data_IF_434812744229
#
_entry.id   IF_434812744229
#
_cell.length_a   1.000
_cell.length_b   1.000
_cell.length_c   1.000
_cell.angle_alpha   90.00
_cell.angle_beta   90.00
_cell.angle_gamma   90.00
#
_symmetry.space_group_name_H-M   'P 1'
#
loop_
_entity.id
_entity.type
_entity.pdbx_description
1 polymer ?
#
# COMPACT_ATOMS: atom_id res chain seq x y z
N UNK A 1 -7.34 35.24 -35.48
CA UNK A 1 -8.81 34.96 -35.39
C UNK A 1 -9.28 33.82 -33.93
N UNK A 2 -9.55 34.04 -33.46
CA UNK A 2 -10.36 33.29 -32.15
C UNK A 2 -10.98 32.08 -33.37
N UNK A 3 -10.69 30.86 -32.49
CA UNK A 3 -11.45 30.07 -32.72
C UNK A 3 -12.58 29.61 -31.93
N UNK A 4 -13.99 30.59 -32.94
CA UNK A 4 -15.43 30.68 -32.12
C UNK A 4 -15.51 29.00 -31.40
N UNK A 5 -14.52 27.94 -31.89
CA UNK A 5 -15.61 26.46 -31.32
C UNK A 5 -15.09 26.21 -29.70
N UNK A 6 -14.00 26.97 -29.42
CA UNK A 6 -13.32 25.80 -27.73
C UNK A 6 -13.94 26.67 -27.10
N UNK A 7 -14.29 28.35 -26.61
CA UNK A 7 -15.07 28.79 -26.04
C UNK A 7 -16.27 28.35 -25.30
N UNK A 8 -16.93 27.95 -26.79
CA UNK A 8 -18.52 27.60 -26.59
C UNK A 8 -18.62 26.05 -25.93
N UNK A 9 -17.20 25.27 -26.61
CA UNK A 9 -17.09 23.92 -25.98
C UNK A 9 -17.28 23.63 -24.35
N UNK A 10 -16.03 24.04 -24.19
CA UNK A 10 -14.89 23.85 -22.90
C UNK A 10 -14.89 25.11 -22.18
N UNK A 11 -15.02 25.18 -20.50
CA UNK A 11 -14.29 25.98 -19.61
C UNK A 11 -13.70 25.34 -18.76
N UNK A 12 -12.56 26.71 -18.15
CA UNK A 12 -11.68 25.65 -17.21
C UNK A 12 -12.73 25.16 -15.88
N UNK A 13 -12.04 24.03 -15.41
CA UNK A 13 -12.20 24.04 -13.82
C UNK A 13 -11.78 24.96 -12.86
N UNK A 14 -12.94 25.13 -11.92
CA UNK A 14 -12.91 25.83 -10.74
C UNK A 14 -11.64 25.05 -9.70
N UNK A 15 -11.76 23.92 -10.02
CA UNK A 15 -10.95 22.99 -9.08
C UNK A 15 -9.25 23.13 -9.13
N UNK A 16 -9.27 23.46 -10.77
CA UNK A 16 -7.58 23.25 -10.83
C UNK A 16 -6.70 23.98 -10.17
N UNK A 17 -5.66 23.75 -10.10
CA UNK A 17 -4.73 24.71 -9.94
C UNK A 17 -3.22 24.56 -10.51
N UNK A 18 -3.09 25.61 -11.02
CA UNK A 18 -1.52 25.90 -12.13
C UNK A 18 -0.35 26.21 -11.03
N UNK A 19 0.64 25.03 -10.57
CA UNK A 19 1.99 25.39 -9.96
C UNK A 19 2.88 25.55 -10.62
N UNK A 20 3.39 26.44 -10.49
CA UNK A 20 4.93 26.96 -11.51
C UNK A 20 5.59 25.65 -11.14
N UNK A 21 6.44 24.80 -12.08
CA UNK A 21 7.71 24.21 -11.76
C UNK A 21 8.82 24.76 -12.56
N UNK A 22 10.21 24.67 -11.79
CA UNK A 22 11.60 25.08 -12.91
C UNK A 22 12.40 23.71 -12.81
N UNK A 23 12.56 22.88 -13.64
CA UNK A 23 13.02 21.83 -14.18
C UNK A 23 14.19 22.05 -15.04
N UNK A 24 15.72 22.20 -14.70
CA UNK A 24 16.90 22.10 -15.66
C UNK A 24 16.43 23.63 -16.09
N UNK A 25 16.26 24.54 -15.21
CA UNK A 25 16.20 26.14 -16.10
C UNK A 25 15.40 26.33 -16.65
N UNK A 26 14.50 25.46 -16.79
CA UNK A 26 12.76 25.59 -17.62
C UNK A 26 12.13 25.74 -17.17
N UNK A 27 11.29 26.29 -17.11
CA UNK A 27 9.89 26.53 -16.44
C UNK A 27 8.53 25.67 -17.36
N UNK A 28 8.11 25.36 -16.50
CA UNK A 28 6.63 24.39 -16.72
C UNK A 28 5.41 24.72 -15.84
N UNK A 29 4.49 24.67 -16.04
CA UNK A 29 3.30 24.76 -15.19
C UNK A 29 2.23 23.39 -14.96
N UNK A 30 2.34 22.77 -14.12
CA UNK A 30 1.27 21.76 -13.55
C UNK A 30 0.08 22.00 -13.64
N UNK A 31 -1.06 21.95 -14.34
CA UNK A 31 -2.59 22.05 -13.94
C UNK A 31 -2.72 20.74 -12.94
N UNK A 32 -3.20 21.04 -12.49
CA UNK A 32 -3.35 19.84 -11.11
C UNK A 32 -5.04 20.21 -11.11
N UNK A 33 -5.68 18.94 -10.80
CA UNK A 33 -7.19 18.81 -10.02
C UNK A 33 -7.17 17.87 -8.83
N UNK A 34 -7.42 18.47 -7.71
CA UNK A 34 -7.00 17.68 -6.47
C UNK A 34 -7.82 17.13 -6.14
N UNK A 35 -9.24 17.10 -6.75
CA UNK A 35 -10.53 16.29 -6.54
C UNK A 35 -10.18 14.88 -7.45
N UNK A 36 -9.66 15.02 -8.85
CA UNK A 36 -9.40 14.02 -9.41
C UNK A 36 -8.12 13.41 -8.95
N UNK A 37 -7.18 14.15 -8.65
CA UNK A 37 -5.72 13.39 -8.55
C UNK A 37 -5.56 13.47 -10.21
N UNK A 38 -5.96 14.25 -11.19
CA UNK A 38 -4.86 13.94 -12.08
C UNK A 38 -4.74 15.44 -12.65
N UNK A 39 -3.60 15.71 -13.53
CA UNK A 39 -2.66 16.47 -14.07
C UNK A 39 -2.38 16.64 -15.00
N UNK A 40 -1.53 17.74 -15.60
CA UNK A 40 -0.91 18.02 -17.28
C UNK A 40 0.27 18.95 -17.17
N UNK A 41 1.31 18.85 -17.54
CA UNK A 41 2.06 19.71 -17.64
C UNK A 41 2.16 21.10 -19.13
N UNK A 42 1.91 22.13 -18.46
CA UNK A 42 2.20 22.43 -20.18
C UNK A 42 4.18 23.77 -20.04
N UNK A 43 3.85 23.56 -21.46
CA UNK A 43 4.91 24.94 -21.24
C UNK A 43 4.71 25.87 -20.93
N UNK A 44 5.60 27.38 -21.26
CA UNK A 44 4.95 28.72 -21.37
C UNK A 44 3.66 29.08 -22.15
N UNK A 45 4.16 28.51 -23.36
CA UNK A 45 3.56 29.03 -24.05
C UNK A 45 2.23 28.82 -24.42
N UNK A 46 1.92 27.17 -23.90
CA UNK A 46 1.13 26.31 -23.86
C UNK A 46 -0.23 26.76 -22.14
N UNK A 47 0.41 27.04 -21.54
CA UNK A 47 0.30 27.79 -20.31
C UNK A 47 -0.71 29.20 -20.76
N UNK A 48 0.11 29.68 -21.71
CA UNK A 48 -0.66 30.83 -21.67
C UNK A 48 -1.70 31.04 -22.87
N UNK A 49 -1.71 30.38 -24.41
CA UNK A 49 -3.05 29.51 -24.63
C UNK A 49 -3.96 29.01 -23.94
N UNK A 50 -3.68 28.20 -22.68
CA UNK A 50 -4.26 27.73 -21.93
C UNK A 50 -5.34 29.13 -20.96
N UNK A 51 -4.37 30.17 -20.37
CA UNK A 51 -4.65 31.32 -19.85
C UNK A 51 -5.56 32.43 -20.74
N UNK A 52 -5.49 32.41 -21.79
CA UNK A 52 -6.78 33.46 -22.84
C UNK A 52 -7.31 32.62 -23.38
N UNK A 53 -7.93 31.40 -23.08
CA UNK A 53 -8.60 30.27 -23.56
C UNK A 53 -8.64 30.22 -25.08
N UNK A 54 -7.31 30.07 -25.82
CA UNK A 54 -6.66 29.80 -27.00
C UNK A 54 -5.97 28.80 -27.15
N UNK A 55 -6.48 27.61 -26.25
CA UNK A 55 -5.59 26.04 -26.97
C UNK A 55 -6.22 25.39 -28.05
N UNK A 56 -5.31 24.44 -28.56
CA UNK A 56 -5.61 23.82 -30.03
C UNK A 56 -6.66 23.42 -29.41
N UNK A 57 -7.28 22.51 -30.79
CA UNK A 57 -8.74 21.22 -30.08
C UNK A 57 -7.57 20.30 -29.55
N UNK A 58 -6.35 19.47 -29.80
CA UNK A 58 -5.74 18.54 -29.33
C UNK A 58 -5.42 18.85 -27.50
N UNK A 59 -4.81 20.37 -27.65
CA UNK A 59 -4.46 20.60 -26.09
C UNK A 59 -6.20 20.48 -25.28
N UNK A 60 -6.92 21.27 -25.48
CA UNK A 60 -8.06 20.82 -25.16
C UNK A 60 -8.82 19.65 -25.01
N UNK A 61 -9.01 18.81 -26.17
CA UNK A 61 -9.18 17.22 -25.79
C UNK A 61 -8.59 16.96 -24.78
N UNK A 62 -7.45 16.90 -24.77
CA UNK A 62 -6.52 16.09 -23.63
C UNK A 62 -6.26 16.57 -22.57
N UNK A 63 -7.18 17.80 -22.24
CA UNK A 63 -7.16 18.34 -20.44
C UNK A 63 -8.42 18.05 -20.37
N UNK A 64 -9.26 18.22 -21.39
CA UNK A 64 -10.72 17.41 -20.99
C UNK A 64 -10.76 16.38 -20.86
N UNK A 65 -9.91 14.70 -21.52
CA UNK A 65 -9.78 13.74 -20.72
C UNK A 65 -9.42 13.82 -19.55
N UNK A 66 -9.03 14.34 -18.82
CA UNK A 66 -7.75 14.58 -17.66
C UNK A 66 -8.97 15.28 -16.79
N UNK A 67 -10.09 16.05 -17.03
CA UNK A 67 -10.72 16.39 -16.31
C UNK A 67 -10.55 17.97 -15.52
N UNK A 68 -9.15 18.21 -16.42
CA UNK A 68 -8.55 19.76 -16.27
C UNK A 68 -9.59 21.02 -16.39
N UNK A 69 -10.03 20.62 -17.92
CA UNK A 69 -11.23 21.72 -18.52
C UNK A 69 -12.43 20.67 -18.23
N UNK A 70 -13.78 21.56 -18.27
CA UNK A 70 -15.24 20.95 -18.61
C UNK A 70 -15.80 21.00 -19.45
N UNK A 71 -16.55 20.60 -19.82
CA UNK A 71 -17.54 20.62 -20.75
C UNK A 71 -18.63 22.21 -20.61
N UNK A 72 -18.81 23.02 -20.97
CA UNK A 72 -19.43 24.62 -21.22
C UNK A 72 -20.37 24.09 -21.09
N UNK A 73 -20.76 23.24 -20.83
CA UNK A 73 -22.83 23.07 -20.56
C UNK A 73 -22.62 22.20 -19.06
N UNK A 74 -21.64 21.92 -18.46
CA UNK A 74 -21.73 20.26 -17.50
C UNK A 74 -21.22 21.70 -16.89
N UNK A 75 -21.66 21.01 -15.40
CA UNK A 75 -21.91 21.45 -13.57
C UNK A 75 -20.38 20.76 -13.14
N UNK A 76 -20.00 19.39 -13.35
CA UNK A 76 -18.95 18.99 -13.17
C UNK A 76 -18.25 18.13 -13.82
N UNK A 77 -17.25 17.42 -12.79
CA UNK A 77 -16.12 16.89 -13.97
C UNK A 77 -16.35 15.31 -14.51
N UNK A 78 -16.13 14.98 -15.60
CA UNK A 78 -16.83 13.95 -16.20
C UNK A 78 -15.97 12.45 -16.44
N UNK A 79 -15.05 12.54 -15.10
CA UNK A 79 -14.46 11.50 -14.75
C UNK A 79 -15.22 10.95 -14.03
N UNK A 80 -15.44 9.61 -14.28
CA UNK A 80 -15.90 8.52 -13.00
C UNK A 80 -15.32 7.96 -12.66
N UNK A 81 -14.45 7.70 -11.42
CA UNK A 81 -14.16 7.02 -11.12
C UNK A 81 -14.75 5.64 -10.49
N UNK A 82 -14.01 4.23 -10.89
CA UNK A 82 -14.11 2.81 -10.32
C UNK A 82 -15.09 3.48 -9.05
N UNK A 83 -16.35 3.01 -8.66
CA UNK A 83 -17.46 2.81 -7.63
C UNK A 83 -16.03 1.65 -6.54
N UNK A 84 -16.06 2.56 -5.16
CA UNK A 84 -15.46 1.83 -4.18
C UNK A 84 -16.41 0.20 -3.94
N UNK A 85 -15.46 -0.47 -3.79
CA UNK A 85 -16.37 -1.82 -3.45
C UNK A 85 -16.66 -2.15 -2.57
N UNK A 86 -17.89 -2.56 -2.29
CA UNK A 86 -19.12 -2.43 -0.76
C UNK A 86 -18.55 -3.69 0.12
N UNK A 87 -17.87 -5.20 -0.88
CA UNK A 87 -17.44 -6.17 -0.23
C UNK A 87 -16.18 -6.22 -0.38
N UNK A 88 -15.45 -6.80 0.89
CA UNK A 88 -14.33 -7.67 1.24
C UNK A 88 -14.31 -8.64 0.05
N UNK A 89 -12.73 -8.75 -0.93
CA UNK A 89 -12.41 -9.60 -1.54
C UNK A 89 -11.07 -10.32 -0.98
N UNK A 90 -10.41 -9.57 0.29
CA UNK A 90 -9.41 -9.76 0.79
C UNK A 90 -9.47 -9.80 2.25
N UNK A 91 -9.18 -11.02 2.71
CA UNK A 91 -8.85 -10.99 4.28
C UNK A 91 -7.32 -11.36 4.63
N UNK A 92 -6.78 -10.51 6.17
CA UNK A 92 -5.71 -11.50 6.35
C UNK A 92 -6.29 -12.37 7.44
N UNK A 93 -6.06 -13.86 7.73
CA UNK A 93 -6.27 -14.45 8.42
C UNK A 93 -4.79 -14.83 9.37
N UNK A 94 -5.00 -13.81 10.23
CA UNK A 94 -3.88 -14.19 11.82
C UNK A 94 -4.34 -15.92 12.06
N UNK A 95 -3.52 -16.43 11.47
CA UNK A 95 -4.02 -17.77 11.61
C UNK A 95 -3.08 -18.05 13.25
N UNK A 96 -2.31 -17.18 13.89
CA UNK A 96 -1.90 -17.35 14.90
C UNK A 96 -1.22 -15.93 15.49
N UNK A 97 -1.06 -15.53 16.71
CA UNK A 97 -0.93 -14.60 17.19
C UNK A 97 0.76 -14.93 17.91
N UNK A 98 1.22 -15.99 17.82
CA UNK A 98 2.95 -16.50 18.09
C UNK A 98 3.47 -16.10 17.02
N UNK A 99 4.96 -15.90 17.90
CA UNK A 99 5.88 -15.04 16.70
C UNK A 99 7.10 -15.82 17.07
N UNK A 100 8.21 -16.58 16.46
CA UNK A 100 9.92 -17.05 16.92
C UNK A 100 10.75 -15.68 17.09
N UNK A 101 10.45 -14.59 16.81
CA UNK A 101 10.69 -13.19 16.63
C UNK A 101 10.44 -12.26 17.40
N UNK A 102 11.19 -10.94 17.95
CA UNK A 102 10.79 -9.93 18.63
C UNK A 102 11.35 -9.35 18.40
N UNK A 103 10.95 -8.54 16.95
CA UNK A 103 11.30 -7.61 16.23
C UNK A 103 11.04 -5.88 16.83
N UNK A 104 11.53 -5.02 17.17
CA UNK A 104 11.65 -3.89 18.00
C UNK A 104 10.25 -2.96 17.37
N UNK A 105 10.06 -2.91 16.25
CA UNK A 105 8.86 -2.32 15.48
C UNK A 105 7.44 -3.46 15.24
N UNK A 106 7.36 -4.19 16.16
CA UNK A 106 6.28 -4.96 15.40
C UNK A 106 5.35 -4.66 16.30
N UNK A 107 3.91 -3.89 15.12
CA UNK A 107 3.19 -3.59 15.44
C UNK A 107 2.26 -4.52 16.14
N UNK A 108 2.07 -5.77 15.80
CA UNK A 108 1.18 -6.57 16.21
C UNK A 108 1.59 -7.29 17.73
N UNK A 109 2.58 -6.55 18.52
CA UNK A 109 3.36 -6.83 19.64
C UNK A 109 3.58 -8.34 19.56
N UNK A 110 3.94 -9.13 18.87
CA UNK A 110 3.71 -10.56 18.93
C UNK A 110 5.20 -11.35 19.76
N UNK A 111 4.79 -11.97 20.21
CA UNK A 111 6.24 -13.00 21.34
C UNK A 111 6.14 -14.03 20.47
N UNK A 112 7.38 -15.10 21.11
CA UNK A 112 7.86 -16.21 21.61
C UNK A 112 7.03 -16.91 22.51
N UNK A 113 6.20 -18.18 22.37
CA UNK A 113 6.00 -19.06 22.86
C UNK A 113 4.50 -18.40 24.02
N UNK A 114 3.95 -17.32 23.50
CA UNK A 114 2.96 -16.69 23.46
C UNK A 114 2.11 -16.63 22.64
N UNK A 115 0.35 -16.42 22.77
CA UNK A 115 -0.39 -16.26 21.81
C UNK A 115 -1.39 -17.50 21.71
N UNK A 116 -2.19 -17.55 20.55
CA UNK A 116 -3.56 -17.94 19.95
C UNK A 116 -2.83 -18.68 18.57
N UNK A 117 -3.98 -19.70 18.80
CA UNK A 117 -4.45 -20.79 17.57
C UNK A 117 -5.28 -20.64 17.34
N UNK A 118 -5.66 -20.47 15.82
CA UNK A 118 -6.96 -20.07 15.50
C UNK A 118 -7.41 -21.84 14.95
N UNK A 119 -8.78 -22.01 15.75
CA UNK A 119 -9.21 -23.13 16.25
C UNK A 119 -10.20 -23.18 14.49
N UNK A 120 -10.53 -24.60 14.29
CA UNK A 120 -10.78 -24.97 13.28
C UNK A 120 -12.52 -24.60 12.69
N UNK A 121 -13.06 -24.17 14.10
CA UNK A 121 -14.26 -23.61 13.71
C UNK A 121 -14.80 -22.50 13.10
N UNK A 122 -13.57 -21.28 13.68
CA UNK A 122 -13.25 -20.10 13.00
C UNK A 122 -12.95 -19.83 11.85
N UNK A 123 -11.96 -21.50 11.36
CA UNK A 123 -11.20 -21.26 9.89
C UNK A 123 -12.53 -21.24 9.55
N UNK A 124 -13.26 -22.27 9.65
CA UNK A 124 -14.51 -22.62 8.91
C UNK A 124 -15.47 -21.31 8.53
N UNK A 125 -15.64 -21.06 9.60
CA UNK A 125 -16.95 -19.23 9.35
C UNK A 125 -15.89 -18.49 8.54
N UNK A 126 -14.72 -17.89 8.82
CA UNK A 126 -14.15 -17.14 8.29
C UNK A 126 -14.11 -17.13 6.75
N UNK A 127 -13.66 -18.96 6.07
CA UNK A 127 -14.22 -19.12 4.50
C UNK A 127 -15.54 -19.21 4.53
N UNK A 128 -16.20 -19.80 5.25
CA UNK A 128 -17.68 -19.46 4.71
C UNK A 128 -18.47 -18.11 4.33
N UNK A 129 -17.96 -17.40 5.29
CA UNK A 129 -18.44 -15.91 5.07
C UNK A 129 -17.14 -15.01 3.78
N UNK A 130 -16.91 -15.82 3.46
CA UNK A 130 -15.98 -15.48 2.83
C UNK A 130 -16.68 -15.18 0.97
N UNK A 131 -16.64 -16.94 0.99
CA UNK A 131 -16.93 -17.67 -0.07
C UNK A 131 -18.35 -16.97 -0.26
N UNK A 132 -19.19 -16.43 1.04
CA UNK A 132 -20.49 -15.94 0.71
C UNK A 132 -20.56 -14.48 0.09
N UNK A 133 -19.82 -13.83 -0.31
CA UNK A 133 -19.10 -12.49 -1.15
C UNK A 133 -19.44 -12.42 -2.18
N UNK A 134 -20.14 -11.39 -2.65
CA UNK A 134 -20.16 -11.76 -4.48
C UNK A 134 -18.86 -11.71 -5.25
N UNK A 135 -18.11 -11.05 -4.95
CA UNK A 135 -16.54 -11.25 -5.33
C UNK A 135 -16.25 -12.74 -6.19
N UNK A 136 -16.05 -13.10 -7.16
CA UNK A 136 -15.60 -14.47 -7.71
C UNK A 136 -14.45 -14.46 -7.54
N UNK A 137 -13.49 -13.35 -6.97
CA UNK A 137 -11.65 -13.96 -6.75
C UNK A 137 -11.73 -13.50 -5.50
N UNK A 138 -11.49 -14.38 -4.14
CA UNK A 138 -11.24 -14.24 -2.76
C UNK A 138 -9.59 -14.43 -2.74
N UNK A 139 -8.93 -13.35 -1.91
CA UNK A 139 -7.89 -13.88 -1.42
C UNK A 139 -7.65 -13.92 0.24
N UNK A 140 -6.88 -14.99 0.15
CA UNK A 140 -6.66 -15.31 2.10
C UNK A 140 -4.86 -15.00 2.07
N UNK A 141 -5.14 -14.19 2.74
CA UNK A 141 -3.73 -13.68 3.18
C UNK A 141 -3.43 -13.92 4.46
N UNK A 142 -2.77 -15.27 4.55
CA UNK A 142 -2.35 -16.15 6.15
C UNK A 142 -1.01 -15.35 6.61
N UNK A 143 -1.03 -14.59 7.73
CA UNK A 143 -0.20 -13.69 8.65
C UNK A 143 -0.48 -14.32 10.07
N UNK A 144 0.33 -13.13 10.89
CA UNK A 144 -0.23 -13.29 12.28
C UNK A 144 0.82 -12.68 13.22
N UNK A 145 1.16 -13.26 13.88
CA UNK A 145 2.93 -13.17 14.27
C UNK A 145 3.56 -13.71 13.57
N UNK A 146 4.11 -14.98 13.30
CA UNK A 146 4.77 -15.90 12.25
C UNK A 146 3.83 -16.78 11.86
N UNK A 147 3.19 -17.15 10.37
CA UNK A 147 2.01 -17.91 10.28
C UNK A 147 3.16 -19.30 10.17
N UNK A 148 4.06 -19.74 9.95
CA UNK A 148 4.83 -20.49 9.56
C UNK A 148 5.61 -21.71 11.08
N UNK A 149 4.98 -20.81 12.59
CA UNK A 149 4.65 -21.10 13.51
C UNK A 149 3.63 -22.25 13.63
N UNK A 150 2.82 -22.07 12.77
CA UNK A 150 1.07 -22.92 12.69
C UNK A 150 1.32 -23.45 11.51
N UNK A 151 2.20 -24.40 10.55
CA UNK A 151 2.09 -24.60 9.39
C UNK A 151 0.70 -26.09 9.27
N UNK A 152 0.76 -26.45 9.87
CA UNK A 152 -0.49 -27.87 10.23
C UNK A 152 -1.89 -27.08 10.39
N UNK A 153 -2.12 -25.75 11.20
CA UNK A 153 -3.19 -25.15 10.80
C UNK A 153 -3.10 -24.29 9.16
N UNK A 154 -2.26 -24.10 9.26
CA UNK A 154 -2.05 -23.18 7.67
C UNK A 154 -2.86 -24.18 6.51
N UNK A 155 -2.15 -25.47 6.92
CA UNK A 155 -2.65 -26.48 5.86
C UNK A 155 -4.22 -26.89 5.46
N UNK A 156 -5.01 -27.06 7.01
CA UNK A 156 -5.95 -27.24 7.71
C UNK A 156 -6.92 -26.36 7.46
N UNK A 157 -6.65 -25.40 6.99
CA UNK A 157 -7.52 -23.78 6.68
C UNK A 157 -7.25 -23.92 5.21
N UNK A 158 -6.27 -24.18 4.74
CA UNK A 158 -6.44 -24.76 3.03
C UNK A 158 -7.28 -25.53 2.48
N UNK A 159 -6.97 -26.57 3.36
CA UNK A 159 -8.13 -27.99 2.77
C UNK A 159 -9.67 -27.88 2.92
N UNK A 160 -9.65 -26.54 3.89
CA UNK A 160 -11.20 -26.59 4.51
C UNK A 160 -11.71 -25.54 3.18
N UNK A 161 -10.64 -24.77 2.84
CA UNK A 161 -11.42 -23.80 2.07
C UNK A 161 -11.43 -24.39 0.15
N UNK A 162 -10.33 -25.16 0.01
CA UNK A 162 -10.75 -26.11 -1.11
C UNK A 162 -11.91 -27.17 -1.06
N UNK A 163 -12.36 -27.35 -0.09
CA UNK A 163 -13.65 -27.92 0.39
C UNK A 163 -14.43 -27.52 -0.06
N UNK A 164 -15.13 -26.50 0.63
CA UNK A 164 -15.86 -25.81 0.55
C UNK A 164 -16.16 -25.16 -0.24
N UNK A 165 -14.95 -25.00 -1.32
CA UNK A 165 -15.18 -24.10 -2.73
C UNK A 165 -15.38 -24.66 -3.78
N UNK A 166 -15.71 -26.02 -3.41
CA UNK A 166 -16.18 -27.10 -4.42
C UNK A 166 -17.67 -27.04 -4.94
N UNK A 167 -18.71 -26.73 -4.28
CA UNK A 167 -19.81 -25.88 -4.30
C UNK A 167 -20.00 -24.40 -4.26
N UNK A 168 -19.30 -23.61 -4.73
CA UNK A 168 -18.50 -22.19 -4.25
C UNK A 168 -18.39 -21.56 -5.84
N UNK A 169 -17.63 -22.37 -6.66
CA UNK A 169 -16.66 -22.68 -7.87
C UNK A 169 -15.40 -20.91 -7.92
N UNK A 170 -15.77 -20.37 -6.55
CA UNK A 170 -14.56 -19.30 -6.79
C UNK A 170 -12.98 -19.63 -7.41
N UNK A 171 -12.92 -18.12 -7.79
CA UNK A 171 -11.00 -18.11 -7.98
C UNK A 171 -10.41 -17.95 -6.28
N UNK A 172 -9.77 -18.88 -5.43
CA UNK A 172 -9.31 -18.39 -4.49
C UNK A 172 -7.85 -18.85 -4.13
N UNK A 173 -7.13 -17.35 -4.28
CA UNK A 173 -5.59 -17.11 -4.31
C UNK A 173 -5.05 -16.98 -2.41
N UNK A 174 -4.08 -18.07 -2.05
CA UNK A 174 -3.38 -18.60 -1.32
C UNK A 174 -2.27 -17.06 -0.85
N UNK A 175 -2.14 -16.58 0.25
CA UNK A 175 -0.62 -15.68 0.23
C UNK A 175 -0.05 -16.15 1.74
N UNK A 176 1.25 -15.63 1.76
CA UNK A 176 1.86 -15.78 3.36
C UNK A 176 2.63 -14.43 3.33
N UNK A 177 2.73 -14.01 4.64
CA UNK A 177 4.04 -13.03 4.60
C UNK A 177 4.51 -13.94 6.11
N UNK A 178 5.67 -14.12 6.04
CA UNK A 178 6.64 -14.36 6.92
C UNK A 178 8.03 -14.13 7.24
N UNK A 179 8.40 -14.49 8.38
CA UNK A 179 9.90 -13.74 8.75
C UNK A 179 10.35 -14.58 8.32
N UNK A 180 10.62 -15.44 7.70
CA UNK A 180 11.22 -16.52 6.57
C UNK A 180 12.26 -17.62 7.06
N UNK A 181 12.42 -16.87 8.63
CA UNK A 181 13.55 -18.16 9.21
C UNK A 181 12.56 -19.51 9.75
N UNK A 182 11.82 -19.74 9.12
CA UNK A 182 11.18 -21.15 9.56
C UNK A 182 10.54 -22.28 8.45
N UNK A 183 10.66 -21.50 7.15
CA UNK A 183 11.08 -22.42 5.50
C UNK A 183 11.48 -23.22 5.77
N UNK A 184 10.82 -24.22 5.32
CA UNK A 184 11.11 -25.63 4.99
C UNK A 184 10.79 -26.59 4.31
N UNK A 185 11.08 -27.75 3.95
CA UNK A 185 10.60 -29.03 3.42
C UNK A 185 9.08 -29.13 3.56
N UNK A 186 8.58 -28.77 4.60
CA UNK A 186 7.07 -29.16 4.80
C UNK A 186 6.22 -27.65 4.12
N UNK A 187 6.97 -26.63 3.93
CA UNK A 187 6.13 -24.95 3.68
C UNK A 187 6.77 -25.29 2.28
N UNK A 188 7.90 -25.89 1.96
CA UNK A 188 8.05 -25.86 0.48
C UNK A 188 7.02 -26.36 -0.29
N UNK A 189 6.74 -28.07 0.56
CA UNK A 189 5.92 -28.64 -0.36
C UNK A 189 4.50 -28.42 -0.39
N UNK A 190 3.98 -27.39 0.90
CA UNK A 190 2.49 -27.28 1.03
C UNK A 190 2.54 -25.81 -0.13
N UNK A 191 3.55 -24.74 -0.21
CA UNK A 191 3.69 -24.00 -1.19
C UNK A 191 3.41 -24.30 -2.97
N UNK A 192 3.79 -25.49 -3.16
CA UNK A 192 3.82 -26.23 -4.20
C UNK A 192 2.51 -26.37 -4.39
N UNK A 193 2.05 -27.44 -3.47
CA UNK A 193 0.87 -28.07 -4.44
C UNK A 193 -0.11 -27.50 -4.11
N UNK A 194 -0.50 -25.79 -3.55
CA UNK A 194 -1.56 -24.71 -3.29
C UNK A 194 -1.26 -23.70 -4.39
N UNK A 195 -0.12 -23.63 -4.77
CA UNK A 195 -0.04 -22.68 -5.43
C UNK A 195 0.33 -21.38 -4.39
N UNK A 196 0.66 -21.27 -3.50
CA UNK A 196 0.64 -20.29 -2.29
C UNK A 196 2.15 -19.25 -2.80
N UNK A 197 1.27 -18.22 -2.79
CA UNK A 197 2.14 -16.71 -3.16
C UNK A 197 3.25 -16.35 -1.66
N UNK A 198 3.58 -16.24 -1.43
CA UNK A 198 4.65 -15.73 -0.48
C UNK A 198 5.31 -14.65 -0.39
N UNK A 199 5.39 -13.24 0.64
CA UNK A 199 6.27 -12.53 0.88
C UNK A 199 7.44 -12.93 1.67
N UNK A 200 8.40 -12.13 2.12
CA UNK A 200 9.66 -12.42 3.25
C UNK A 200 9.75 -10.98 3.55
N UNK A 201 9.69 -10.85 5.22
CA UNK A 201 10.24 -9.92 5.98
C UNK A 201 11.71 -9.06 6.00
N UNK A 202 11.95 -8.44 5.57
CA UNK A 202 13.66 -8.56 5.61
C UNK A 202 13.96 -6.56 5.41
N UNK A 203 14.96 -6.38 6.24
CA UNK A 203 15.47 -5.01 6.03
C UNK A 203 16.12 -4.43 5.47
N UNK A 204 16.90 -5.21 4.83
CA UNK A 204 18.46 -5.36 3.65
C UNK A 204 19.22 -5.50 4.43
N UNK A 205 20.58 -5.16 4.24
CA UNK A 205 21.71 -6.35 4.99
C UNK A 205 21.90 -6.24 6.26
N UNK A 206 22.92 -7.37 6.41
CA UNK A 206 23.08 -7.82 8.24
C UNK A 206 22.85 -7.34 9.43
N UNK A 207 23.80 -6.31 9.42
CA UNK A 207 24.24 -5.31 9.94
C UNK A 207 22.83 -4.27 10.12
N UNK A 208 21.87 -3.85 9.29
CA UNK A 208 20.52 -3.09 9.09
C UNK A 208 19.76 -4.05 10.34
N UNK A 209 19.27 -5.21 9.49
CA UNK A 209 18.52 -6.39 10.00
C UNK A 209 18.68 -6.99 11.58
N UNK A 210 20.05 -7.29 11.85
CA UNK A 210 20.17 -7.46 12.91
C UNK A 210 19.76 -6.66 13.90
N UNK A 211 20.22 -4.91 13.92
CA UNK A 211 19.72 -3.69 14.52
C UNK A 211 17.80 -3.95 15.20
N UNK A 212 16.90 -4.86 14.58
CA UNK A 212 15.47 -5.05 14.76
C UNK A 212 14.92 -5.94 14.39
N UNK A 213 15.14 -6.79 14.06
CA UNK A 213 14.41 -8.44 13.64
C UNK A 213 15.50 -9.27 14.95
N UNK A 214 14.89 -9.27 15.90
CA UNK A 214 15.74 -10.05 17.20
C UNK A 214 15.14 -11.81 17.21
N UNK A 215 15.70 -12.21 17.35
CA UNK A 215 15.26 -13.28 18.07
C UNK A 215 14.89 -13.25 20.04
N UNK A 216 14.53 -14.21 20.35
CA UNK A 216 14.17 -13.91 21.89
C UNK A 216 15.45 -13.47 22.46
N UNK A 217 16.36 -14.18 22.42
CA UNK A 217 17.60 -13.87 23.23
C UNK A 217 18.69 -12.84 22.86
N UNK A 218 17.79 -11.96 22.03
CA UNK A 218 18.32 -10.68 21.40
C UNK A 218 19.65 -10.83 20.53
N UNK A 219 19.78 -11.84 19.61
CA UNK A 219 20.63 -12.15 18.61
C UNK A 219 19.67 -11.78 17.62
N UNK A 220 20.76 -11.46 16.72
CA UNK A 220 20.02 -10.98 14.81
C UNK A 220 19.07 -11.97 14.41
N UNK A 221 18.40 -12.01 13.34
CA UNK A 221 17.78 -13.68 12.47
C UNK A 221 18.49 -12.97 11.00
N UNK A 222 19.13 -11.96 10.73
CA UNK A 222 19.65 -12.26 9.22
C UNK A 222 19.81 -13.95 8.43
N UNK A 223 20.55 -14.20 9.20
CA UNK A 223 21.27 -15.42 8.22
C UNK A 223 20.13 -16.19 8.22
N UNK A 224 19.17 -16.91 9.17
CA UNK A 224 18.39 -17.99 9.19
C UNK A 224 16.99 -16.89 8.17
N UNK A 225 16.89 -16.10 8.07
CA UNK A 225 15.70 -15.25 7.20
C UNK A 225 16.63 -15.55 5.75
N UNK A 226 17.74 -15.22 5.42
CA UNK A 226 18.72 -15.14 4.10
C UNK A 226 18.52 -16.97 3.83
N UNK A 227 18.70 -17.87 4.75
CA UNK A 227 18.76 -19.71 4.64
C UNK A 227 17.59 -19.75 3.99
N UNK A 228 16.63 -19.29 4.77
CA UNK A 228 15.00 -19.57 3.93
C UNK A 228 15.09 -18.99 2.93
N UNK A 229 15.45 -17.84 2.41
CA UNK A 229 15.05 -17.71 1.21
C UNK A 229 15.97 -18.38 0.33
N UNK A 230 17.08 -18.89 0.11
CA UNK A 230 17.93 -19.39 -1.12
C UNK A 230 17.18 -20.87 -0.84
N UNK A 231 16.63 -21.40 0.16
CA UNK A 231 16.11 -23.17 0.35
C UNK A 231 15.00 -22.98 -0.75
N UNK A 232 13.92 -21.34 -0.08
CA UNK A 232 13.19 -21.81 -1.25
C UNK A 232 13.07 -21.50 -2.86
N UNK A 233 14.24 -20.64 -3.23
CA UNK A 233 14.71 -20.24 -4.53
C UNK A 233 15.30 -21.60 -5.39
N UNK A 234 16.28 -22.21 -4.31
CA UNK A 234 16.85 -23.86 -4.71
C UNK A 234 15.80 -24.80 -4.21
N UNK A 235 14.22 -24.52 -4.37
CA UNK A 235 13.52 -25.79 -4.06
C UNK A 235 12.15 -25.34 -5.76
N UNK A 236 12.83 -24.20 -6.83
CA UNK A 236 12.28 -23.28 -7.70
C UNK A 236 11.49 -22.73 -7.31
N UNK A 237 10.57 -22.27 -6.01
CA UNK A 237 9.70 -21.51 -5.45
C UNK A 237 10.18 -19.68 -5.65
N UNK A 238 8.86 -19.50 -6.32
CA UNK A 238 9.13 -17.68 -6.82
C UNK A 238 8.75 -16.60 -5.38
N UNK A 239 9.36 -15.57 -5.18
CA UNK A 239 9.54 -15.12 -3.53
C UNK A 239 8.58 -14.01 -4.30
N UNK A 240 7.55 -13.15 -4.04
CA UNK A 240 6.83 -12.24 -4.74
C UNK A 240 7.79 -11.30 -3.65
N UNK A 241 8.07 -11.08 -3.32
CA UNK A 241 9.07 -9.87 -2.70
C UNK A 241 9.32 -9.65 -0.89
N UNK A 242 9.94 -8.75 -0.69
CA UNK A 242 10.39 -8.56 0.81
C UNK A 242 9.73 -7.46 1.17
N UNK A 243 9.07 -7.15 2.60
CA UNK A 243 8.95 -6.38 2.91
C UNK A 243 9.79 -5.61 4.10
N UNK A 244 10.40 -4.66 3.50
CA UNK A 244 11.63 -3.87 3.98
C UNK A 244 10.79 -2.68 4.66
N UNK A 245 10.80 -3.11 6.34
CA UNK A 245 10.56 -2.20 7.14
C UNK A 245 11.13 -0.70 7.14
N UNK A 246 11.51 0.97 7.19
CA UNK A 246 12.29 1.56 7.14
C UNK A 246 12.61 2.54 8.43
N UNK A 247 13.03 2.24 9.39
CA UNK A 247 13.26 3.11 10.54
C UNK A 247 14.62 4.17 10.98
N UNK A 248 14.86 4.53 11.99
CA UNK A 248 16.49 5.08 12.40
C UNK A 248 17.89 4.05 11.72
N UNK A 249 17.21 2.45 12.08
CA UNK A 249 18.65 1.99 11.42
C UNK A 249 18.83 1.90 9.62
N UNK A 250 18.26 2.51 9.07
CA UNK A 250 18.33 2.05 7.79
C UNK A 250 17.87 2.81 6.86
N UNK A 251 16.92 4.35 7.20
CA UNK A 251 16.28 4.98 6.18
C UNK A 251 17.49 5.93 5.39
N UNK A 252 18.55 6.33 6.08
CA UNK A 252 19.67 6.74 5.13
C UNK A 252 20.30 6.00 3.95
N UNK A 253 20.13 4.62 4.33
CA UNK A 253 20.91 3.53 3.37
C UNK A 253 20.10 3.10 2.10
N UNK A 254 19.25 3.83 1.36
CA UNK A 254 18.82 3.53 0.45
C UNK A 254 19.17 2.72 -0.55
N UNK A 255 20.02 3.51 -1.14
CA UNK A 255 21.31 2.68 -1.99
C UNK A 255 21.92 1.36 -1.76
N UNK A 256 22.55 1.00 -0.46
CA UNK A 256 22.66 0.32 -0.15
C UNK A 256 21.52 -1.48 0.09
N UNK A 257 20.59 -0.66 0.79
CA UNK A 257 19.11 -1.28 0.30
C UNK A 257 18.75 -1.87 -0.61
N UNK A 258 18.62 -1.33 -1.77
CA UNK A 258 18.11 -1.76 -3.38
C UNK A 258 19.31 -2.40 -3.87
N UNK A 259 20.57 -2.44 -3.59
CA UNK A 259 21.80 -3.12 -4.03
C UNK A 259 21.91 -4.88 -3.60
N UNK A 260 21.01 -4.47 -2.20
CA UNK A 260 21.01 -5.64 -1.63
C UNK A 260 20.44 -6.73 -1.86
N UNK A 261 18.57 -5.89 -2.24
CA UNK A 261 17.74 -7.08 -2.82
C UNK A 261 17.94 -7.55 -4.31
N UNK A 262 18.51 -6.44 -4.78
CA UNK A 262 19.06 -7.30 -6.11
C UNK A 262 20.14 -7.72 -6.44
N UNK A 263 20.95 -8.19 -5.05
CA UNK A 263 22.13 -9.29 -5.61
C UNK A 263 21.07 -10.93 -4.84
N UNK A 264 20.51 -10.52 -3.85
CA UNK A 264 19.47 -11.66 -3.78
C UNK A 264 18.55 -12.06 -4.70
N UNK A 265 18.28 -11.41 -5.37
CA UNK A 265 17.54 -11.84 -6.74
C UNK A 265 16.17 -11.77 -6.53
N UNK A 266 15.40 -10.69 -5.53
CA UNK A 266 13.83 -11.23 -5.43
C UNK A 266 13.42 -8.84 -4.92
N UNK A 267 12.26 -9.03 -5.44
CA UNK A 267 11.39 -7.71 -5.45
C UNK A 267 11.41 -7.04 -3.75
N UNK A 268 11.00 -6.33 -3.74
CA UNK A 268 11.14 -5.96 -2.42
C UNK A 268 10.17 -4.24 -2.16
N UNK A 269 9.66 -3.98 -1.05
CA UNK A 269 8.60 -3.16 -1.26
C UNK A 269 9.25 -2.57 0.59
N UNK A 270 9.59 -0.94 0.70
CA UNK A 270 10.19 -0.49 1.52
C UNK A 270 8.88 0.66 1.64
N UNK A 271 8.93 0.45 3.30
CA UNK A 271 8.32 0.96 4.29
C UNK A 271 8.26 1.87 5.32
N UNK A 272 8.51 2.59 5.78
CA UNK A 272 8.37 3.21 7.38
C UNK A 272 7.55 2.28 8.48
N UNK A 273 7.77 2.32 9.51
CA UNK A 273 7.54 1.41 10.44
C UNK A 273 6.61 2.56 11.16
N UNK A 274 5.38 1.91 11.47
CA UNK A 274 3.83 1.87 11.39
C UNK A 274 4.40 2.44 13.51
N UNK A 275 3.76 3.53 14.29
CA UNK A 275 3.95 4.12 15.50
C UNK A 275 2.45 2.90 16.01
N UNK A 276 2.93 1.73 16.52
CA UNK A 276 1.92 1.46 16.77
C UNK A 276 2.81 0.11 17.53
N UNK A 277 2.21 -1.15 18.87
CA UNK A 277 2.82 -1.79 19.45
C UNK A 277 3.76 -1.34 19.95
N UNK A 278 4.86 -2.36 19.88
CA UNK A 278 6.23 -2.16 20.36
C UNK A 278 7.10 -0.40 19.51
N UNK A 279 6.19 -0.74 18.89
CA UNK A 279 7.17 0.68 17.84
C UNK A 279 7.06 2.16 18.68
N UNK A 280 5.65 2.49 19.50
CA UNK A 280 5.48 3.55 20.50
C UNK A 280 6.84 3.28 21.85
N UNK A 281 7.50 2.02 21.82
CA UNK A 281 8.59 2.15 22.75
C UNK A 281 9.97 2.28 22.16
N UNK A 282 10.12 1.78 21.20
CA UNK A 282 11.22 1.80 20.40
C UNK A 282 11.88 2.91 19.64
N UNK A 283 10.66 3.40 19.03
CA UNK A 283 10.99 4.66 18.48
C UNK A 283 11.76 4.65 17.32
N UNK A 284 11.73 3.60 16.56
CA UNK A 284 12.79 3.52 15.55
C UNK A 284 12.35 4.28 14.23
N UNK A 285 11.15 4.36 14.02
CA UNK A 285 10.23 5.02 12.94
C UNK A 285 10.92 6.39 11.79
N UNK A 286 10.96 6.20 11.06
CA UNK A 286 11.20 7.94 10.35
C UNK A 286 10.70 8.67 10.73
N UNK A 287 11.19 10.04 10.73
CA UNK A 287 11.04 11.28 11.18
C UNK A 287 10.77 12.10 9.53
N UNK A 288 10.31 13.32 10.00
CA UNK A 288 9.48 13.57 9.02
C UNK A 288 10.52 14.15 8.31
N UNK A 289 10.70 14.03 6.16
CA UNK A 289 11.30 13.98 5.24
C UNK A 289 12.47 12.94 5.09
N UNK A 290 12.41 12.03 6.12
CA UNK A 290 13.21 10.93 6.02
C UNK A 290 12.71 9.67 4.98
N UNK A 291 12.03 9.48 4.82
CA UNK A 291 11.30 8.97 4.31
C UNK A 291 11.25 9.29 2.51
N UNK A 292 10.92 10.33 2.60
CA UNK A 292 10.73 10.83 0.92
C UNK A 292 12.42 11.26 0.57
N UNK A 293 13.42 11.26 1.30
CA UNK A 293 15.13 10.91 1.11
C UNK A 293 15.30 9.59 0.44
N UNK A 294 14.79 8.75 1.68
CA UNK A 294 14.98 7.31 1.12
C UNK A 294 14.16 6.79 0.22
N UNK A 295 13.40 7.57 -0.35
CA UNK A 295 12.93 6.89 -1.57
C UNK A 295 13.28 7.57 -2.37
N UNK A 296 13.73 8.70 -3.00
CA UNK A 296 14.28 9.37 -3.83
C UNK A 296 15.78 8.05 -4.12
N UNK A 297 16.71 8.03 -2.58
CA UNK A 297 17.79 7.18 -3.26
C UNK A 297 17.19 5.95 -3.81
N UNK A 298 16.86 5.14 -3.12
CA UNK A 298 15.42 3.62 -3.61
C UNK A 298 15.34 3.71 -5.12
N UNK A 299 14.38 5.02 -5.19
CA UNK A 299 13.63 5.54 -7.63
C UNK A 299 15.31 5.05 -7.84
N UNK A 300 16.18 5.77 -7.83
CA UNK A 300 17.45 5.85 -8.94
C UNK A 300 18.02 4.61 -8.70
N UNK A 301 18.48 4.20 -7.63
CA UNK A 301 19.08 2.92 -7.50
C UNK A 301 18.54 1.67 -7.93
N UNK A 302 17.07 1.63 -7.61
CA UNK A 302 16.49 0.47 -7.94
C UNK A 302 15.93 0.50 -9.79
N UNK A 303 15.52 1.93 -10.34
CA UNK A 303 15.64 1.80 -11.70
C UNK A 303 17.00 1.34 -12.22
N UNK A 304 18.28 2.34 -11.69
CA UNK A 304 19.80 1.94 -12.52
C UNK A 304 19.96 0.28 -12.69
N UNK A 305 19.49 -0.44 -11.46
CA UNK A 305 19.64 -1.97 -11.10
C UNK A 305 18.51 -2.80 -11.59
N UNK A 306 17.74 -2.60 -12.40
CA UNK A 306 16.17 -3.16 -13.12
C UNK A 306 15.69 -3.69 -11.97
N UNK A 307 16.03 -3.35 -10.33
CA UNK A 307 15.23 -4.14 -9.76
C UNK A 307 13.58 -3.52 -9.33
N UNK A 308 12.76 -4.46 -9.07
CA UNK A 308 11.38 -4.28 -8.66
C UNK A 308 11.23 -3.50 -7.28
N UNK A 309 11.01 -2.08 -7.33
CA UNK A 309 10.74 -1.77 -5.91
C UNK A 309 9.12 -1.28 -5.85
N UNK A 310 8.29 -2.19 -4.96
CA UNK A 310 6.54 -2.00 -5.34
C UNK A 310 6.19 -0.51 -4.66
N UNK A 311 7.41 -0.12 -3.91
CA UNK A 311 7.11 1.15 -3.41
C UNK A 311 7.08 2.52 -4.15
N UNK A 312 7.86 2.03 -5.78
CA UNK A 312 8.08 3.25 -6.84
C UNK A 312 6.69 2.73 -7.58
N UNK A 313 5.83 1.54 -8.06
CA UNK A 313 5.01 1.55 -8.47
C UNK A 313 3.57 1.92 -7.71
N UNK A 314 3.61 1.37 -6.59
CA UNK A 314 2.68 2.43 -5.53
C UNK A 314 2.48 3.33 -6.00
N UNK A 315 3.69 4.61 -5.82
CA UNK A 315 3.53 6.08 -5.80
C UNK A 315 3.75 6.26 -7.40
N UNK A 316 4.33 5.75 -8.08
CA UNK A 316 3.68 6.15 -9.63
C UNK A 316 2.47 5.68 -9.91
N UNK A 317 1.82 4.94 -9.61
CA UNK A 317 0.44 4.49 -9.75
C UNK A 317 -0.48 5.47 -9.40
N UNK A 318 -0.45 6.00 -8.07
CA UNK A 318 -1.12 7.27 -7.36
C UNK A 318 -1.16 8.25 -8.12
N UNK A 319 0.08 8.52 -8.78
CA UNK A 319 0.76 10.19 -9.49
C UNK A 319 -0.42 9.69 -11.20
N UNK A 320 0.52 9.23 -11.55
CA UNK A 320 0.63 8.48 -13.32
C UNK A 320 -1.15 8.34 -13.53
N UNK A 321 -1.60 7.25 -12.79
CA UNK A 321 -2.93 7.06 -13.01
C UNK A 321 -4.05 7.10 -12.50
N UNK A 322 -5.86 7.48 -12.90
CA UNK A 322 -6.51 7.50 -12.54
C UNK A 322 -7.45 5.75 -11.54
N UNK A 323 -6.84 5.10 -12.11
CA UNK A 323 -6.92 3.37 -11.79
C UNK A 323 -5.75 2.94 -10.81
N UNK A 324 -6.03 2.83 -9.70
CA UNK A 324 -4.93 2.25 -9.16
C UNK A 324 -5.76 0.86 -8.15
N UNK A 325 -5.08 0.17 -8.52
CA UNK A 325 -5.18 -1.13 -8.33
C UNK A 325 -4.72 -1.94 -6.66
N UNK A 326 -3.73 -1.15 -6.12
CA UNK A 326 -3.19 -1.05 -4.83
C UNK A 326 -4.25 -1.08 -3.81
N UNK A 327 -4.87 -2.09 -2.78
CA UNK A 327 -5.59 -1.81 -2.31
C UNK A 327 -5.54 -0.52 -1.02
N UNK A 328 -4.00 -0.64 -0.51
CA UNK A 328 -3.41 0.76 0.80
C UNK A 328 -2.78 1.99 0.08
N UNK A 329 -2.94 2.87 0.18
CA UNK A 329 -2.72 3.89 -0.08
C UNK A 329 -2.70 4.76 -1.15
N UNK A 330 -4.00 4.44 -1.56
CA UNK A 330 -5.08 4.90 -2.71
C UNK A 330 -6.22 5.61 -2.31
N UNK A 331 -6.61 6.33 -2.99
CA UNK A 331 -8.27 6.98 -2.63
C UNK A 331 -9.48 6.45 -3.30
N UNK A 332 -10.32 5.71 -2.35
CA UNK A 332 -10.12 5.30 -1.29
C UNK A 332 -9.56 4.68 -0.55
N UNK A 333 -9.17 4.74 0.51
CA UNK A 333 -9.07 3.54 1.66
C UNK A 333 -9.72 2.16 1.37
N UNK A 334 -9.13 0.91 1.22
CA UNK A 334 -9.48 -0.16 1.35
C UNK A 334 -10.00 -0.39 2.45
N UNK A 335 -9.55 -0.51 4.04
CA UNK A 335 -10.00 -0.50 5.09
C UNK A 335 -11.65 -0.77 5.02
N UNK A 336 -12.31 -1.73 5.83
CA UNK A 336 -13.56 -2.66 5.76
C UNK A 336 -14.25 -2.33 4.46
N UNK A 337 -13.60 -2.44 2.84
CA UNK A 337 -14.56 -2.44 2.04
C UNK A 337 -13.78 -3.52 0.79
N UNK A 338 -12.56 -3.08 0.81
CA UNK A 338 -11.65 -4.56 -0.10
C UNK A 338 -11.00 -5.43 1.01
N UNK A 339 -10.79 -4.99 2.13
CA UNK A 339 -9.79 -6.06 2.76
C UNK A 339 -10.60 -5.95 4.61
N UNK A 340 -10.22 -6.66 5.19
CA UNK A 340 -10.56 -7.22 6.17
C UNK A 340 -9.45 -7.75 7.38
N UNK A 341 -9.24 -7.92 8.45
CA UNK A 341 -8.20 -8.92 9.49
C UNK A 341 -9.38 -9.52 10.16
N UNK A 342 -8.82 -10.98 10.63
CA UNK A 342 -9.77 -11.73 11.40
C UNK A 342 -8.38 -12.49 12.22
N UNK A 343 -8.94 -11.88 13.93
CA UNK A 343 -7.55 -12.76 14.84
C UNK A 343 -8.30 -14.19 15.10
N UNK A 344 -7.17 -15.31 15.35
CA UNK A 344 -7.16 -16.68 15.73
C UNK A 344 -8.53 -17.01 16.85
N UNK A 345 -9.21 -15.81 17.40
CA UNK A 345 -10.32 -15.55 18.08
C UNK A 345 -11.65 -15.43 17.75
N UNK A 346 -11.16 -15.30 16.56
CA UNK A 346 -12.46 -14.87 15.53
C UNK A 346 -12.89 -13.30 15.65
N UNK A 347 -12.03 -12.50 16.04
CA UNK A 347 -12.64 -10.97 16.09
C UNK A 347 -11.81 -10.61 15.18
N UNK A 348 -12.75 -9.45 14.56
CA UNK A 348 -12.59 -9.19 12.56
C UNK A 348 -12.44 -7.51 12.99
N UNK A 349 -11.58 -7.05 12.15
CA UNK A 349 -10.62 -5.75 12.42
C UNK A 349 -11.30 -5.14 10.73
N UNK A 350 -10.93 -3.84 10.54
CA UNK A 350 -11.12 -2.86 9.34
C UNK A 350 -10.05 -3.95 8.23
N UNK A 351 -9.27 -3.33 9.05
CA UNK A 351 -7.78 -4.34 8.24
C UNK A 351 -6.62 -4.82 8.71
N UNK A 352 -5.91 -5.15 8.51
CA UNK A 352 -4.52 -5.71 9.36
C UNK A 352 -3.45 -4.96 9.92
N UNK A 353 -3.45 -3.87 9.69
CA UNK A 353 -3.50 -2.61 11.07
C UNK A 353 -3.84 -2.19 11.54
N UNK A 354 -5.07 -2.43 12.23
CA UNK A 354 -5.67 -2.46 13.80
C UNK A 354 -6.14 -4.13 14.70
N UNK A 355 -4.85 -4.64 13.78
CA UNK A 355 -5.13 -6.33 14.69
C UNK A 355 -4.65 -6.11 16.13
N UNK A 356 -5.34 -6.45 16.79
CA UNK A 356 -4.79 -6.10 18.31
C UNK A 356 -5.56 -4.79 19.19
N UNK A 357 -6.23 -3.97 17.99
CA UNK A 357 -6.79 -2.72 18.40
C UNK A 357 -8.42 -3.07 19.15
N UNK A 358 -8.25 -3.19 19.98
CA UNK A 358 -9.67 -3.61 20.88
C UNK A 358 -11.16 -2.82 20.10
N UNK A 359 -10.58 -1.19 20.43
CA UNK A 359 -11.62 -0.07 20.02
C UNK A 359 -12.13 -0.15 18.33
N UNK A 360 -10.95 -1.06 17.77
CA UNK A 360 -11.30 -1.34 15.95
C UNK A 360 -12.04 -2.80 15.87
N UNK A 361 -12.53 -3.25 17.45
CA UNK A 361 -12.93 -4.69 16.82
C UNK A 361 -14.55 -4.48 15.88
N UNK A 362 -15.05 -5.09 14.86
CA UNK A 362 -16.20 -5.09 14.21
C UNK A 362 -17.04 -6.14 14.74
N UNK A 363 -16.37 -6.70 16.01
CA UNK A 363 -17.15 -7.68 16.39
C UNK A 363 -16.50 -9.24 15.97
N UNK A 364 -17.12 -10.31 16.66
CA UNK A 364 -16.02 -11.67 16.33
C UNK A 364 -17.77 -12.55 15.30
N UNK A 365 -16.82 -13.48 14.52
CA UNK A 365 -17.23 -13.78 13.09
C UNK A 365 -18.27 -15.10 13.79
N UNK A 366 -17.79 -15.63 15.02
CA UNK A 366 -18.69 -17.03 15.84
C UNK A 366 -20.18 -16.14 16.03
N UNK A 367 -20.17 -15.17 16.17
CA UNK A 367 -21.87 -14.13 16.65
C UNK A 367 -22.42 -13.53 15.70
N UNK A 368 -21.48 -13.49 14.66
CA UNK A 368 -22.50 -12.20 13.44
C UNK A 368 -21.42 -12.31 12.31
N UNK A 369 -22.52 -12.15 11.14
CA UNK A 369 -22.32 -11.96 9.67
C UNK A 369 -20.93 -10.84 9.06
N UNK A 370 -20.08 -11.01 8.54
CA UNK A 370 -19.20 -10.00 7.86
C UNK A 370 -20.09 -8.59 7.49
N UNK A 371 -21.40 -9.17 6.82
CA UNK A 371 -22.50 -7.83 6.12
C UNK A 371 -22.73 -7.41 7.23
N UNK A 372 -23.24 -8.02 8.71
CA UNK A 372 -23.52 -7.59 9.57
C UNK A 372 -22.82 -6.03 10.23
N UNK A 373 -21.66 -7.00 10.74
CA UNK A 373 -20.41 -5.98 10.85
C UNK A 373 -20.58 -4.78 9.89
N UNK A 374 -20.67 -4.67 8.72
CA UNK A 374 -20.22 -3.25 7.55
C UNK A 374 -21.21 -2.76 7.78
N UNK A 375 -22.76 -2.93 8.43
CA UNK A 375 -23.49 -2.07 8.45
C UNK A 375 -23.44 -1.27 9.98
N UNK A 376 -22.48 -1.54 10.78
CA UNK A 376 -22.51 -1.07 12.03
C UNK A 376 -22.27 1.00 11.82
N UNK A 377 -22.66 1.35 12.51
CA UNK A 377 -22.40 2.95 11.76
C UNK A 377 -21.05 3.45 12.17
N UNK A 378 -19.95 3.29 13.28
CA UNK A 378 -18.69 3.53 12.73
C UNK A 378 -18.09 2.58 11.91
N UNK A 379 -18.86 1.43 11.38
CA UNK A 379 -17.71 0.60 10.34
C UNK A 379 -17.99 1.73 9.15
N UNK A 380 -19.28 2.15 8.89
CA UNK A 380 -19.72 3.30 7.96
C UNK A 380 -19.45 4.14 7.70
N UNK A 381 -18.50 4.86 8.77
CA UNK A 381 -18.00 6.19 8.89
C UNK A 381 -16.69 6.12 8.63
N UNK A 382 -16.22 5.15 9.06
CA UNK A 382 -14.85 4.81 8.50
C UNK A 382 -14.84 4.29 7.08
N UNK A 383 -15.52 3.82 6.83
CA UNK A 383 -15.22 3.53 5.19
C UNK A 383 -15.93 4.69 4.28
N UNK A 384 -16.78 5.83 4.88
CA UNK A 384 -17.09 6.82 4.34
C UNK A 384 -15.95 8.05 4.56
N UNK A 385 -15.19 7.78 5.00
CA UNK A 385 -13.67 8.32 5.81
C UNK A 385 -13.06 8.73 4.12
N UNK A 386 -12.42 10.17 4.03
CA UNK A 386 -12.09 10.44 2.95
C UNK A 386 -10.89 11.91 3.09
N UNK A 387 -10.10 12.03 2.12
CA UNK A 387 -9.86 13.69 2.21
C UNK A 387 -10.64 14.41 2.56
N UNK A 388 -11.99 14.87 2.23
CA UNK A 388 -12.71 15.28 2.75
C UNK A 388 -13.18 15.55 4.07
N UNK A 389 -13.27 14.52 4.69
CA UNK A 389 -13.39 14.60 6.15
C UNK A 389 -12.15 14.85 7.29
N UNK A 390 -10.58 14.88 6.63
CA UNK A 390 -10.16 15.20 7.19
C UNK A 390 -9.40 16.59 6.82
N UNK A 391 -8.97 17.38 8.11
CA UNK A 391 -9.13 19.25 8.12
C UNK A 391 -8.04 19.20 7.26
N UNK A 392 -6.98 19.04 7.39
CA UNK A 392 -5.75 18.95 6.48
C UNK A 392 -5.61 18.54 5.12
N UNK A 393 -6.54 17.69 5.03
CA UNK A 393 -6.12 16.96 3.52
C UNK A 393 -7.72 17.68 2.59
N UNK A 394 -8.52 18.27 3.41
CA UNK A 394 -9.76 18.94 2.20
C UNK A 394 -8.95 19.96 1.61
N UNK A 395 -8.07 20.76 2.03
CA UNK A 395 -7.07 21.85 1.17
C UNK A 395 -5.70 21.26 0.45
N UNK A 396 -5.71 20.28 0.74
CA UNK A 396 -3.90 19.65 0.24
C UNK A 396 -4.57 19.41 -1.36
N UNK A 397 -3.33 19.44 -2.38
CA UNK A 397 -3.11 19.60 -3.59
C UNK A 397 -3.79 18.31 -3.97
N UNK A 398 -2.99 17.66 -3.52
CA UNK A 398 -2.52 15.74 -3.39
C UNK A 398 -3.95 15.28 -3.32
N UNK A 399 -5.16 15.62 -2.94
CA UNK A 399 -6.25 15.04 -2.06
C UNK A 399 -6.92 13.78 -2.73
N UNK A 400 -7.19 13.54 -4.21
CA UNK A 400 -7.32 12.71 -4.99
C UNK A 400 -6.43 11.72 -5.38
N UNK A 401 -5.22 12.06 -5.44
CA UNK A 401 -3.97 11.00 -5.18
C UNK A 401 -3.62 10.49 -3.76
N UNK A 402 -4.09 10.42 -2.66
CA UNK A 402 -3.97 10.29 -1.41
C UNK A 402 -4.42 9.73 -0.47
N UNK A 403 -4.85 8.54 0.27
CA UNK A 403 -5.62 8.00 0.94
C UNK A 403 -5.53 8.74 2.72
N UNK A 404 -4.24 8.89 3.16
CA UNK A 404 -4.25 9.06 4.41
C UNK A 404 -4.39 8.15 5.32
N UNK A 405 -3.44 7.12 5.55
CA UNK A 405 -3.76 6.05 6.34
C UNK A 405 -4.38 6.09 7.26
N UNK A 406 -5.23 5.40 7.55
CA UNK A 406 -6.30 5.72 9.00
C UNK A 406 -5.83 4.62 10.28
N UNK A 407 -5.13 4.02 10.37
CA UNK A 407 -4.61 3.21 11.24
C UNK A 407 -2.83 3.94 11.27
N UNK A 408 -2.42 4.56 10.56
CA UNK A 408 -1.42 5.13 10.77
C UNK A 408 -1.60 6.35 11.42
N UNK A 409 -2.67 7.24 11.17
CA UNK A 409 -3.20 8.02 11.79
C UNK A 409 -3.70 8.15 13.49
N UNK A 410 -4.33 6.85 13.21
CA UNK A 410 -4.87 6.73 14.69
C UNK A 410 -3.31 6.26 15.46
N UNK A 411 -2.61 5.23 15.49
CA UNK A 411 -1.17 4.92 15.86
C UNK A 411 -0.54 6.46 16.14
N UNK A 412 -0.40 7.33 15.64
CA UNK A 412 0.10 8.70 15.69
C UNK A 412 -0.81 9.76 16.59
N UNK A 413 -1.55 10.36 16.61
CA UNK A 413 -2.73 10.73 16.99
C UNK A 413 -3.75 10.40 17.77
N UNK A 414 -4.38 9.54 18.03
CA UNK A 414 -5.11 8.39 19.31
C UNK A 414 -6.35 8.83 18.23
N UNK A 415 -6.38 8.74 16.64
CA UNK A 415 -7.52 9.32 16.07
C UNK A 415 -7.75 8.95 14.51
N UNK A 416 -8.43 8.05 13.45
CA UNK A 416 -8.49 8.01 12.46
C UNK A 416 -8.58 9.44 11.62
N UNK A 417 -9.23 10.62 12.32
CA UNK A 417 -9.90 11.98 11.38
C UNK A 417 -8.50 12.83 11.31
N UNK A 418 -7.14 12.74 11.48
CA UNK A 418 -5.91 13.09 11.21
C UNK A 418 -5.51 12.65 9.88
N UNK A 419 -4.63 13.54 9.33
CA UNK A 419 -3.77 12.97 8.38
C UNK A 419 -2.57 12.14 8.86
N UNK A 420 -2.12 11.24 7.48
CA UNK A 420 -1.20 10.13 8.17
C UNK A 420 0.15 10.89 8.68
N UNK A 421 0.52 10.58 9.34
CA UNK A 421 2.09 10.86 10.01
C UNK A 421 2.97 11.19 8.93
N UNK A 422 3.21 10.72 7.96
CA UNK A 422 4.12 10.65 6.98
C UNK A 422 3.43 11.87 5.71
N UNK A 423 2.36 12.55 6.25
CA UNK A 423 1.83 13.48 5.12
C UNK A 423 3.06 14.22 4.72
N UNK A 424 3.81 14.75 4.44
CA UNK A 424 4.95 15.86 4.28
C UNK A 424 5.80 14.53 3.13
N UNK A 425 5.68 13.62 3.64
CA UNK A 425 6.87 12.14 3.41
C UNK A 425 6.66 12.70 1.90
N UNK A 426 5.02 11.93 1.70
CA UNK A 426 4.13 11.48 0.48
C UNK A 426 3.76 12.84 -0.20
N UNK A 427 3.79 14.13 0.33
CA UNK A 427 3.32 15.23 -0.47
C UNK A 427 4.88 15.35 -1.33
N UNK A 428 6.44 15.52 -0.76
CA UNK A 428 7.61 15.53 -1.32
C UNK A 428 7.80 14.78 -2.10
N UNK A 429 7.26 13.46 -2.11
CA UNK A 429 7.30 11.94 -3.56
C UNK A 429 6.24 12.76 -4.02
N UNK A 430 5.25 12.81 -4.20
CA UNK A 430 4.33 13.38 -5.17
C UNK A 430 5.12 14.11 -6.27
N UNK A 431 5.14 15.39 -5.68
CA UNK A 431 6.44 16.50 -6.36
C UNK A 431 7.53 16.10 -6.96
N UNK A 432 8.35 15.02 -6.32
CA UNK A 432 9.44 14.67 -7.27
C UNK A 432 9.21 13.55 -8.33
N UNK A 433 7.67 12.82 -8.11
CA UNK A 433 7.71 12.07 -9.53
C UNK A 433 6.97 12.86 -10.18
N UNK A 434 6.19 13.94 -9.95
CA UNK A 434 5.80 14.74 -11.11
C UNK A 434 7.14 15.60 -11.87
N UNK A 435 8.28 15.87 -11.06
CA UNK A 435 9.33 16.42 -11.93
C UNK A 435 10.02 15.86 -12.50
N UNK A 436 10.35 14.71 -12.02
CA UNK A 436 10.80 13.17 -12.74
C UNK A 436 9.85 12.96 -14.21
N UNK A 437 8.79 12.86 -13.84
CA UNK A 437 7.90 12.82 -15.17
C UNK A 437 8.28 13.98 -16.44
N UNK A 438 8.69 15.46 -15.81
CA UNK A 438 8.97 16.15 -16.54
C UNK A 438 10.60 16.31 -17.14
N UNK A 439 10.99 15.62 -16.25
CA UNK A 439 12.55 15.70 -16.76
C UNK A 439 12.63 14.68 -18.16
N UNK A 440 11.67 13.50 -17.68
CA UNK A 440 12.21 12.05 -18.54
C UNK A 440 11.46 12.01 -19.41
N UNK A 441 10.10 12.93 -19.82
CA UNK A 441 8.97 12.92 -20.51
C UNK A 441 8.97 13.93 -21.54
N UNK A 442 9.07 15.19 -20.93
CA UNK A 442 9.17 16.60 -21.15
C UNK A 442 10.42 16.72 -21.86
N UNK A 443 11.58 16.57 -20.98
CA UNK A 443 12.81 17.06 -21.49
C UNK A 443 13.47 16.10 -22.35
N UNK A 444 13.13 14.92 -22.05
CA UNK A 444 13.67 13.73 -22.74
C UNK A 444 15.12 13.18 -22.06
N UNK A 445 15.15 13.34 -21.01
CA UNK A 445 16.33 12.92 -20.33
C UNK A 445 16.58 11.51 -19.71
N UNK A 446 17.15 10.81 -19.49
CA UNK A 446 17.28 9.93 -19.03
C UNK A 446 17.34 10.02 -17.07
N UNK A 447 16.24 9.45 -16.69
CA UNK A 447 16.21 9.53 -14.94
C UNK A 447 17.70 8.98 -14.54
N UNK A 448 18.17 10.61 -13.71
CA UNK A 448 19.16 10.00 -13.35
C UNK A 448 19.54 10.79 -11.79
N UNK A 449 20.36 10.25 -11.03
CA UNK A 449 20.43 11.43 -9.76
C UNK A 449 20.99 12.88 -10.16
N UNK A 450 20.55 13.83 -9.50
CA UNK A 450 21.26 14.77 -9.43
C UNK A 450 22.89 14.81 -9.04
N UNK A 451 23.84 14.94 -10.19
CA UNK A 451 25.01 15.40 -9.38
C UNK A 451 24.60 16.34 -8.31
N UNK A 452 25.24 16.01 -6.88
CA UNK A 452 25.15 16.54 -5.19
C UNK A 452 26.47 17.36 -5.16
#
# INVERSE_FOLDING_TARGET
MRSPWLSARYKKSPAVKALPKTVQGRRFYVLLNPDLGSWAVLDEVEYQRYQEDRLTEVEAETLFLRGLILDADSNGAQLEFPKPAEFPSVVVVNITTTCNLRCKYCFADCEPQKGDFMQEDVMRRVIEEMLSMPSNRITFELQGGEPLCYKTGMRRFIEISEELNKTNGKSIQYRVVTNGTLIDDEFIDLAKKYNIRFGVSLDGPKDMTNQVRLRSDGSGAFDDIVAGIHRAQEAGLKIDGSVCTLGQHNCHEGVRIAEFFAQLGIPFKPRPANILGREIESMTTTKSGEWADAYKALYYRSKELGITNFSIHIYEENVYTPVRDYICLRYPCGAAREILSVNPDGTVYPCDGFKGETHFSMGNIKDESIRSMLKKDWVVELRNRTSETIKKCKSCLYRGMCCSCCYSAYGAYGTVYREDPQCEDRRKIFDFLIEEWIRCYVIGEKSQPAET
#
